data_IF_928933420193
#
_entry.id   IF_928933420193
#
_cell.length_a   1.000
_cell.length_b   1.000
_cell.length_c   1.000
_cell.angle_alpha   90.00
_cell.angle_beta   90.00
_cell.angle_gamma   90.00
#
_symmetry.space_group_name_H-M   'P 1'
#
loop_
_entity.id
_entity.type
_entity.pdbx_description
1 polymer ?
#
# COMPACT_ATOMS: atom_id res chain seq x y z
N UNK A 1 -29.33 40.03 -3.54
CA UNK A 1 -29.25 38.81 -4.70
C UNK A 1 -28.24 37.84 -3.67
N UNK A 2 -28.50 37.02 -2.72
CA UNK A 2 -27.99 35.42 -2.28
C UNK A 2 -27.59 34.68 -2.82
N UNK A 3 -26.40 34.55 -3.03
CA UNK A 3 -25.79 32.86 -3.92
C UNK A 3 -26.38 32.08 -2.68
N UNK A 4 -27.01 31.22 -2.35
CA UNK A 4 -26.61 29.89 -1.52
C UNK A 4 -25.49 29.00 -2.07
N UNK A 5 -24.59 28.74 -1.64
CA UNK A 5 -23.30 27.92 -1.74
C UNK A 5 -24.06 26.82 -1.05
N UNK A 6 -24.54 25.63 -1.93
CA UNK A 6 -24.86 24.10 -1.60
C UNK A 6 -23.85 23.12 -1.06
N UNK A 7 -23.23 23.18 -0.07
CA UNK A 7 -22.32 22.07 0.06
C UNK A 7 -22.80 20.70 -0.33
N UNK A 8 -21.97 20.16 -1.38
CA UNK A 8 -22.15 18.87 -1.95
C UNK A 8 -21.61 17.90 -0.46
N UNK A 9 -22.89 17.39 -0.03
CA UNK A 9 -22.07 15.97 1.16
C UNK A 9 -21.49 15.24 0.13
N UNK A 10 -19.81 14.88 0.39
CA UNK A 10 -19.96 13.46 0.14
C UNK A 10 -20.68 12.51 0.55
N UNK A 11 -21.70 12.10 -0.42
CA UNK A 11 -22.22 10.67 0.47
C UNK A 11 -21.00 9.54 0.64
N UNK A 12 -20.87 9.74 1.79
CA UNK A 12 -19.85 8.43 2.39
C UNK A 12 -20.26 7.20 2.08
N UNK A 13 -19.39 6.56 1.95
CA UNK A 13 -19.22 4.96 1.74
C UNK A 13 -20.26 3.97 2.85
N UNK A 14 -21.22 3.68 2.26
CA UNK A 14 -22.32 3.21 3.19
C UNK A 14 -21.40 1.49 3.80
N UNK A 15 -21.97 1.01 4.45
CA UNK A 15 -21.24 -0.23 5.02
C UNK A 15 -22.27 -0.76 6.02
N UNK A 16 -22.23 -2.31 5.51
CA UNK A 16 -22.94 -3.32 6.27
C UNK A 16 -22.59 -4.35 6.97
N UNK A 17 -23.00 -5.29 7.77
CA UNK A 17 -22.63 -6.44 7.91
C UNK A 17 -22.04 -7.54 7.17
N UNK A 18 -20.98 -8.26 7.27
CA UNK A 18 -21.05 -10.08 6.48
C UNK A 18 -21.79 -10.71 6.73
N UNK A 19 -22.57 -10.96 5.40
CA UNK A 19 -23.77 -12.13 5.45
C UNK A 19 -22.83 -13.41 6.04
N UNK A 20 -23.81 -14.42 6.69
CA UNK A 20 -23.05 -15.60 7.45
C UNK A 20 -23.03 -16.59 6.13
N UNK A 21 -23.68 -16.27 4.36
CA UNK A 21 -23.23 -17.18 3.51
C UNK A 21 -21.85 -16.59 2.81
N UNK A 22 -21.74 -15.43 2.99
CA UNK A 22 -20.27 -14.67 2.37
C UNK A 22 -19.42 -15.24 3.34
N UNK A 23 -19.81 -15.17 4.84
CA UNK A 23 -18.18 -16.21 5.54
C UNK A 23 -17.99 -17.06 5.35
N UNK A 24 -19.17 -18.60 5.32
CA UNK A 24 -19.26 -19.67 4.86
C UNK A 24 -18.49 -20.21 3.41
N UNK A 25 -18.95 -19.24 2.59
CA UNK A 25 -18.24 -19.41 0.88
C UNK A 25 -16.84 -19.30 1.08
N UNK A 26 -16.47 -17.91 2.53
CA UNK A 26 -15.03 -17.35 2.44
C UNK A 26 -13.99 -18.48 3.26
N UNK A 27 -14.17 -19.22 4.18
CA UNK A 27 -14.18 -20.06 4.27
C UNK A 27 -13.55 -21.34 3.80
N UNK A 28 -14.48 -22.22 3.19
CA UNK A 28 -14.56 -22.97 1.97
C UNK A 28 -13.74 -23.07 0.85
N UNK A 29 -13.83 -21.61 0.49
CA UNK A 29 -12.61 -21.29 -0.73
C UNK A 29 -11.15 -21.24 0.23
N UNK A 30 -10.83 -20.37 1.23
CA UNK A 30 -9.75 -19.97 2.19
C UNK A 30 -8.81 -21.81 2.08
N UNK A 31 -9.54 -22.39 2.86
CA UNK A 31 -9.52 -23.92 3.26
C UNK A 31 -8.82 -24.48 1.79
N UNK A 32 -9.84 -24.57 0.51
CA UNK A 32 -9.21 -25.37 -0.80
C UNK A 32 -7.71 -24.73 -1.19
N UNK A 33 -7.65 -23.41 -1.02
CA UNK A 33 -6.57 -22.60 -1.86
C UNK A 33 -5.32 -22.57 -0.66
N UNK A 34 -5.22 -22.90 0.64
CA UNK A 34 -4.18 -22.59 1.74
C UNK A 34 -4.42 -24.16 2.46
N UNK A 35 -4.60 -24.94 2.25
CA UNK A 35 -4.98 -26.09 2.89
C UNK A 35 -3.73 -26.40 4.51
N UNK A 36 -2.69 -25.46 4.39
CA UNK A 36 -1.88 -25.64 4.91
C UNK A 36 -2.17 -24.62 6.94
N UNK A 37 -2.87 -23.62 6.27
CA UNK A 37 -3.12 -22.53 7.34
C UNK A 37 -4.48 -22.28 7.38
N UNK A 38 -5.04 -23.26 8.44
CA UNK A 38 -6.73 -23.58 8.97
C UNK A 38 -6.99 -22.12 10.38
N UNK A 39 -5.76 -22.26 10.40
CA UNK A 39 -5.95 -20.52 11.70
C UNK A 39 -6.00 -19.34 11.30
N UNK A 40 -6.19 -19.06 9.96
CA UNK A 40 -5.96 -17.30 9.64
C UNK A 40 -7.30 -17.06 10.08
N UNK A 41 -6.87 -16.04 10.73
CA UNK A 41 -8.36 -15.15 11.32
C UNK A 41 -8.70 -13.25 10.13
N UNK A 42 -9.70 -14.15 9.34
CA UNK A 42 -9.83 -12.73 8.07
C UNK A 42 -10.44 -11.99 9.01
N UNK A 43 -9.85 -10.21 9.01
CA UNK A 43 -10.73 -9.63 8.30
C UNK A 43 -11.84 -8.81 7.08
N UNK A 44 -13.15 -8.46 7.26
CA UNK A 44 -13.95 -8.41 6.33
C UNK A 44 -13.84 -7.05 6.57
N UNK A 45 -14.34 -6.70 5.39
CA UNK A 45 -15.16 -4.93 5.19
C UNK A 45 -16.21 -5.30 3.98
N UNK A 46 -17.32 -4.48 4.07
CA UNK A 46 -18.23 -4.90 3.39
C UNK A 46 -18.79 -3.23 2.90
N UNK A 47 -18.35 -2.51 1.92
CA UNK A 47 -18.77 -1.42 1.79
C UNK A 47 -19.51 -0.83 0.34
N UNK A 48 -19.63 0.32 -0.17
CA UNK A 48 -20.38 0.13 -1.77
C UNK A 48 -20.14 1.98 -1.01
N UNK A 49 -19.87 2.61 -2.93
CA UNK A 49 -18.99 3.96 -2.80
C UNK A 49 -20.40 5.35 -2.59
N UNK A 50 -22.25 4.13 -3.54
CA UNK A 50 -22.76 5.35 -3.17
C UNK A 50 -24.04 4.34 -3.17
N UNK A 51 -25.25 4.35 -3.15
CA UNK A 51 -26.75 3.92 -3.00
C UNK A 51 -26.59 2.99 -4.18
N UNK A 52 -26.59 3.43 -4.91
CA UNK A 52 -26.70 2.42 -6.65
C UNK A 52 -25.28 1.66 -6.87
N UNK A 53 -24.25 2.11 -6.07
CA UNK A 53 -22.98 1.15 -6.09
C UNK A 53 -23.56 -0.33 -5.76
N UNK A 54 -23.09 -1.35 -6.49
CA UNK A 54 -22.49 -2.74 -6.04
C UNK A 54 -21.83 -2.83 -4.53
N UNK A 55 -22.24 -3.69 -3.97
CA UNK A 55 -21.81 -3.67 -2.39
C UNK A 55 -20.28 -4.40 -3.31
N UNK A 56 -19.10 -3.75 -2.72
CA UNK A 56 -17.53 -5.01 -2.41
C UNK A 56 -17.76 -5.50 -1.63
N UNK A 57 -16.95 -6.67 -1.35
CA UNK A 57 -17.05 -7.76 0.04
C UNK A 57 -15.94 -8.34 0.05
N UNK A 58 -14.71 -7.80 0.90
CA UNK A 58 -13.46 -7.99 0.77
C UNK A 58 -12.88 -9.12 1.67
N UNK A 59 -12.13 -9.66 1.97
CA UNK A 59 -11.43 -10.34 3.31
C UNK A 59 -10.09 -10.04 3.31
N UNK A 60 -9.43 -9.75 4.59
CA UNK A 60 -8.16 -9.39 4.12
C UNK A 60 -7.46 -10.73 5.36
N UNK A 61 -6.79 -11.26 5.08
CA UNK A 61 -5.68 -12.82 6.11
C UNK A 61 -4.45 -11.50 6.07
N UNK A 62 -4.17 -11.55 7.88
CA UNK A 62 -2.60 -10.74 8.08
C UNK A 62 -2.29 -11.87 8.69
N UNK A 63 -0.83 -11.93 8.87
CA UNK A 63 0.11 -12.42 10.01
C UNK A 63 -0.33 -11.46 10.89
N UNK A 64 0.16 -11.91 12.11
CA UNK A 64 0.29 -11.29 13.87
C UNK A 64 1.72 -10.07 12.68
N UNK A 65 1.68 -8.54 13.47
CA UNK A 65 3.05 -7.80 13.71
C UNK A 65 3.82 -8.34 13.99
N UNK A 66 4.88 -8.51 13.51
CA UNK A 66 6.26 -8.61 14.22
C UNK A 66 7.46 -7.57 13.90
N UNK A 67 7.88 -7.75 15.09
CA UNK A 67 9.45 -6.53 15.26
C UNK A 67 10.55 -7.05 14.84
N UNK A 68 11.41 -6.47 13.72
CA UNK A 68 12.35 -6.69 13.02
C UNK A 68 13.45 -5.96 13.87
N UNK A 69 14.45 -5.27 13.03
CA UNK A 69 15.58 -4.41 13.22
C UNK A 69 15.65 -3.83 13.84
N UNK A 70 15.48 -2.81 15.36
CA UNK A 70 15.11 -1.67 15.48
C UNK A 70 13.57 -1.50 16.23
N UNK A 71 13.00 -0.18 14.95
CA UNK A 71 12.13 0.16 15.10
C UNK A 71 10.96 -0.90 14.01
N UNK A 72 11.67 -1.22 12.95
CA UNK A 72 11.31 -2.05 12.33
C UNK A 72 9.92 -2.87 12.20
N UNK A 73 8.83 -2.47 11.83
CA UNK A 73 7.63 -4.35 11.97
C UNK A 73 7.49 -4.35 10.51
N UNK A 74 6.81 -5.44 10.62
CA UNK A 74 7.08 -6.73 9.65
C UNK A 74 5.40 -7.29 9.33
N UNK A 75 4.67 -7.19 8.37
CA UNK A 75 3.69 -7.82 8.39
C UNK A 75 3.19 -8.64 7.03
N UNK A 76 2.79 -9.78 6.91
CA UNK A 76 2.24 -10.23 5.91
C UNK A 76 0.64 -10.27 5.76
N UNK A 77 0.25 -9.95 4.32
CA UNK A 77 -1.13 -9.90 4.15
C UNK A 77 -1.46 -10.40 2.86
N UNK A 78 -2.51 -11.15 2.98
CA UNK A 78 -3.83 -11.23 1.42
C UNK A 78 -4.82 -11.00 1.34
N UNK A 79 -5.28 -9.97 0.34
CA UNK A 79 -6.18 -9.26 0.17
C UNK A 79 -7.12 -10.47 -0.90
N UNK A 80 -8.20 -10.53 -0.67
CA UNK A 80 -9.12 -11.08 -1.19
C UNK A 80 -10.68 -10.08 -1.80
N UNK A 81 -11.36 -10.21 -2.72
CA UNK A 81 -12.61 -9.73 -3.26
C UNK A 81 -13.63 -11.11 -3.35
N UNK A 82 -14.76 -10.64 -2.98
CA UNK A 82 -15.65 -11.22 -3.71
C UNK A 82 -16.55 -10.48 -4.75
N UNK A 83 -16.72 -11.65 -5.95
CA UNK A 83 -17.70 -11.38 -7.28
C UNK A 83 -19.17 -11.79 -6.61
N UNK A 84 -19.86 -10.59 -6.63
CA UNK A 84 -21.34 -11.49 -6.50
C UNK A 84 -21.65 -12.08 -7.59
N UNK A 85 -21.50 -11.38 -8.49
CA UNK A 85 -22.14 -12.01 -9.55
C UNK A 85 -22.19 -13.50 -10.73
N UNK A 86 -20.77 -13.80 -9.64
CA UNK A 86 -20.27 -15.27 -9.95
C UNK A 86 -20.28 -16.13 -8.83
N UNK A 87 -20.67 -15.15 -7.56
CA UNK A 87 -20.42 -16.01 -6.19
C UNK A 87 -19.13 -16.16 -5.81
N UNK A 88 -18.07 -15.73 -6.01
CA UNK A 88 -16.67 -16.49 -6.09
C UNK A 88 -15.46 -15.61 -5.72
N UNK A 89 -14.72 -16.22 -4.67
CA UNK A 89 -14.05 -15.28 -4.06
C UNK A 89 -12.51 -15.43 -5.03
N UNK A 90 -11.68 -14.19 -5.27
CA UNK A 90 -10.59 -14.27 -5.70
C UNK A 90 -9.00 -13.50 -4.83
N UNK A 91 -8.08 -13.58 -5.25
CA UNK A 91 -7.15 -12.71 -4.07
C UNK A 91 -6.00 -13.44 -4.38
N UNK A 92 -4.83 -12.59 -4.26
CA UNK A 92 -3.67 -12.97 -4.60
C UNK A 92 -3.20 -14.40 -4.10
N UNK A 93 -2.00 -14.96 -4.79
CA UNK A 93 -1.33 -16.50 -4.53
C UNK A 93 -0.43 -16.62 -3.39
N UNK A 94 0.15 -15.51 -3.48
CA UNK A 94 0.93 -14.95 -2.24
C UNK A 94 0.91 -13.57 -1.30
N UNK A 95 1.24 -14.10 -0.11
CA UNK A 95 1.54 -12.78 0.98
C UNK A 95 2.19 -11.96 0.45
N UNK A 96 1.69 -10.54 0.41
CA UNK A 96 2.45 -9.70 -0.03
C UNK A 96 3.18 -9.03 1.42
N UNK A 97 3.86 -8.56 1.25
CA UNK A 97 4.87 -7.76 2.70
C UNK A 97 4.85 -6.62 3.19
N UNK A 98 4.75 -6.07 3.91
CA UNK A 98 4.95 -4.95 4.83
C UNK A 98 5.37 -4.44 5.55
N UNK A 99 5.95 -3.65 5.80
CA UNK A 99 6.99 -3.02 6.49
C UNK A 99 6.67 -1.28 7.14
N UNK A 100 6.96 -1.45 8.08
CA UNK A 100 6.98 0.50 8.85
C UNK A 100 7.88 0.50 9.78
N UNK A 101 7.78 2.12 10.73
CA UNK A 101 9.09 2.03 11.50
C UNK A 101 7.61 2.58 12.72
N UNK A 102 7.92 1.47 14.09
CA UNK A 102 7.13 2.17 15.00
C UNK A 102 8.17 1.99 16.54
N UNK A 103 7.81 3.74 16.94
CA UNK A 103 8.71 3.18 18.28
C UNK A 103 7.42 2.86 19.28
N UNK A 104 6.52 3.03 19.49
CA UNK A 104 5.47 1.68 20.04
C UNK A 104 6.73 0.48 20.01
N UNK A 105 6.09 -0.40 21.38
CA UNK A 105 6.71 -1.65 21.64
C UNK A 105 5.78 -2.54 20.87
N UNK A 106 4.50 -2.38 20.80
CA UNK A 106 3.43 -3.17 19.89
C UNK A 106 3.53 -3.65 18.33
N UNK A 107 4.10 -2.70 17.75
CA UNK A 107 4.35 -3.12 16.30
C UNK A 107 2.65 -2.80 15.94
N UNK A 108 1.50 -1.66 16.36
CA UNK A 108 0.62 -1.47 16.02
C UNK A 108 0.75 -1.23 14.51
N UNK A 109 -0.51 -1.74 13.85
CA UNK A 109 -0.54 -1.56 12.39
C UNK A 109 -0.87 0.16 11.52
N UNK A 110 -0.34 0.51 10.97
CA UNK A 110 -0.79 1.72 10.62
C UNK A 110 -2.02 1.83 9.48
N UNK A 111 -2.54 2.88 9.85
CA UNK A 111 -3.86 3.05 8.21
C UNK A 111 -3.12 2.49 6.79
N UNK A 112 -1.86 2.93 6.53
CA UNK A 112 -1.23 2.47 5.04
C UNK A 112 0.60 2.03 5.54
N UNK A 113 0.27 0.68 5.83
CA UNK A 113 1.65 0.02 6.06
C UNK A 113 2.45 0.40 4.67
N UNK A 114 3.65 -0.03 4.61
CA UNK A 114 3.95 0.44 3.28
C UNK A 114 4.37 -1.25 2.68
N UNK A 115 4.13 -1.35 1.34
CA UNK A 115 4.28 -2.56 0.65
C UNK A 115 6.20 -3.05 0.70
N UNK A 116 6.24 -4.04 0.54
CA UNK A 116 7.82 -4.46 -0.10
C UNK A 116 7.44 -5.32 -1.15
N UNK A 117 7.92 -4.73 -2.27
CA UNK A 117 7.87 -5.83 -3.42
C UNK A 117 8.83 -6.05 -4.09
N UNK A 118 10.09 -6.09 -3.28
CA UNK A 118 10.82 -7.21 -3.48
C UNK A 118 11.85 -7.44 -2.27
N UNK A 119 12.49 -8.35 -1.27
CA UNK A 119 13.31 -8.42 -0.20
C UNK A 119 14.65 -7.48 -0.21
N UNK A 120 14.36 -6.91 1.20
CA UNK A 120 15.63 -6.28 1.07
C UNK A 120 16.27 -6.28 2.43
N UNK A 121 17.51 -6.23 2.97
CA UNK A 121 17.85 -6.32 4.09
C UNK A 121 17.27 -5.58 5.19
N UNK A 122 17.01 -5.97 6.25
CA UNK A 122 16.72 -4.91 7.46
C UNK A 122 17.31 -3.71 7.82
N UNK A 123 18.45 -3.70 8.01
CA UNK A 123 19.34 -2.46 7.95
C UNK A 123 19.17 -1.76 6.74
N UNK A 124 18.78 -2.13 5.52
CA UNK A 124 18.53 -1.21 4.41
C UNK A 124 17.14 -0.45 4.69
N UNK A 125 16.05 -0.86 4.62
CA UNK A 125 14.72 -1.26 4.93
C UNK A 125 14.61 0.63 5.90
N UNK A 126 15.32 0.27 7.69
CA UNK A 126 15.45 1.01 8.44
C UNK A 126 16.14 2.46 8.09
N UNK A 127 16.84 2.21 7.40
CA UNK A 127 17.77 3.55 6.61
C UNK A 127 16.64 4.51 5.82
N UNK A 128 15.76 3.43 4.84
CA UNK A 128 15.07 4.50 3.33
C UNK A 128 13.61 4.84 4.42
N UNK A 129 12.96 3.68 5.10
CA UNK A 129 11.93 4.03 5.56
C UNK A 129 12.24 5.48 6.75
N UNK A 130 13.38 5.54 7.38
CA UNK A 130 13.78 6.75 8.50
C UNK A 130 13.70 8.13 7.36
N UNK A 131 13.78 7.88 6.06
CA UNK A 131 14.75 9.06 5.34
C UNK A 131 13.52 9.39 4.06
N UNK A 132 12.76 8.81 3.96
CA UNK A 132 11.24 9.31 3.17
C UNK A 132 10.87 10.38 3.12
N UNK A 133 10.94 10.71 3.55
CA UNK A 133 10.38 12.59 3.64
C UNK A 133 11.48 13.15 3.12
N UNK A 134 12.77 13.01 3.73
CA UNK A 134 13.72 13.70 2.88
C UNK A 134 14.06 13.10 1.73
N UNK A 135 14.26 12.05 1.36
CA UNK A 135 14.26 11.90 -0.32
C UNK A 135 13.26 12.35 -0.96
N UNK A 136 12.11 12.54 -0.63
CA UNK A 136 10.87 12.97 -1.31
C UNK A 136 10.94 14.35 -1.66
N UNK A 137 11.63 15.43 -0.67
CA UNK A 137 11.99 16.60 -0.71
C UNK A 137 12.73 16.77 -1.78
N UNK A 138 14.27 16.47 -1.54
CA UNK A 138 14.98 16.18 -2.49
C UNK A 138 15.11 15.78 -4.15
N UNK A 139 13.68 14.65 -4.03
CA UNK A 139 13.41 14.56 -5.73
C UNK A 139 12.28 15.09 -6.24
N UNK A 140 12.30 16.36 -5.25
CA UNK A 140 11.03 17.53 -5.79
C UNK A 140 11.47 18.07 -7.62
N UNK A 141 12.54 18.53 -7.33
CA UNK A 141 13.40 18.90 -8.73
C UNK A 141 13.50 17.63 -9.73
N UNK A 142 13.75 16.31 -9.41
CA UNK A 142 13.88 15.69 -10.62
C UNK A 142 12.53 15.78 -11.26
N UNK A 143 11.24 15.45 -10.27
CA UNK A 143 10.03 15.59 -10.63
C UNK A 143 9.21 17.13 -11.05
N UNK A 144 10.02 18.04 -10.83
CA UNK A 144 9.61 19.15 -11.68
C UNK A 144 10.34 18.97 -13.46
N UNK A 145 11.76 18.24 -13.21
CA UNK A 145 12.52 18.63 -14.59
C UNK A 145 11.93 17.36 -15.24
N UNK A 146 11.54 16.51 -14.96
CA UNK A 146 10.55 14.87 -15.65
C UNK A 146 9.40 15.58 -16.32
N UNK A 147 9.38 15.77 -17.53
CA UNK A 147 7.93 16.17 -18.43
C UNK A 147 6.58 15.12 -17.82
N UNK A 148 7.01 13.76 -17.94
CA UNK A 148 5.82 12.42 -17.39
C UNK A 148 5.30 13.06 -16.34
N UNK A 149 6.03 13.62 -15.46
CA UNK A 149 5.70 13.63 -13.77
C UNK A 149 4.97 15.25 -13.60
N UNK A 150 4.83 16.06 -15.27
CA UNK A 150 4.23 17.25 -14.80
C UNK A 150 2.95 17.61 -13.97
N UNK A 151 2.12 16.29 -14.27
CA UNK A 151 0.52 16.32 -13.91
C UNK A 151 0.78 16.06 -12.39
N UNK A 152 1.51 15.71 -11.84
CA UNK A 152 1.53 14.95 -10.28
C UNK A 152 3.32 16.04 -9.77
N UNK A 153 3.42 16.73 -10.36
CA UNK A 153 5.41 17.33 -9.29
C UNK A 153 4.94 17.96 -7.90
N UNK A 154 3.36 18.85 -8.32
CA UNK A 154 3.01 19.41 -6.55
C UNK A 154 2.30 18.91 -5.91
N UNK A 155 1.56 17.24 -6.27
CA UNK A 155 0.75 16.81 -5.25
C UNK A 155 1.30 16.77 -4.02
N UNK A 156 0.47 16.00 -2.96
CA UNK A 156 0.25 15.61 -1.92
C UNK A 156 1.04 13.89 -2.02
N UNK A 157 1.91 13.43 -1.70
CA UNK A 157 2.08 11.98 -1.93
C UNK A 157 2.96 11.35 -0.57
N UNK A 158 2.80 10.24 -0.74
CA UNK A 158 2.68 9.25 0.35
C UNK A 158 3.25 7.81 0.25
N UNK A 159 4.47 7.44 0.51
CA UNK A 159 5.21 6.14 0.51
C UNK A 159 3.91 4.83 0.18
N UNK A 160 3.75 4.52 -0.37
CA UNK A 160 2.78 3.37 -0.55
C UNK A 160 3.29 1.62 -0.59
N UNK A 161 4.66 2.06 -1.15
CA UNK A 161 5.76 0.86 -1.61
C UNK A 161 7.16 1.15 -1.64
N UNK A 162 8.06 0.02 -1.43
CA UNK A 162 9.41 0.13 -1.82
C UNK A 162 9.97 -1.14 -2.42
N UNK A 163 10.75 -0.62 -3.57
CA UNK A 163 11.31 -1.53 -4.81
C UNK A 163 12.70 -1.75 -4.58
N UNK A 164 13.52 -2.44 -5.37
CA UNK A 164 14.44 -2.55 -5.78
C UNK A 164 14.67 -2.74 -6.90
N UNK A 165 15.84 -2.30 -7.78
CA UNK A 165 15.48 -2.48 -9.54
C UNK A 165 16.20 -1.38 -10.00
N UNK A 166 16.04 -1.38 -11.90
CA UNK A 166 16.98 -0.33 -12.27
C UNK A 166 16.31 1.22 -12.44
N UNK A 167 16.69 2.18 -12.52
CA UNK A 167 15.54 3.49 -13.34
C UNK A 167 16.22 3.78 -14.41
N UNK A 168 16.01 2.14 -15.51
CA UNK A 168 16.67 2.81 -16.49
C UNK A 168 17.73 1.29 -17.16
N UNK A 169 17.66 1.10 -18.44
CA UNK A 169 18.28 0.31 -18.90
C UNK A 169 20.03 0.38 -18.93
N UNK A 170 20.49 -0.63 -18.35
CA UNK A 170 21.73 -0.21 -17.99
C UNK A 170 22.13 0.46 -16.42
N UNK A 171 21.61 0.96 -15.84
CA UNK A 171 21.81 1.06 -14.75
C UNK A 171 22.40 0.60 -13.27
N UNK A 172 22.59 0.84 -12.55
CA UNK A 172 22.93 -0.21 -11.43
C UNK A 172 21.66 -0.36 -10.30
N UNK A 173 21.55 -1.36 -10.14
CA UNK A 173 19.95 -1.63 -9.26
C UNK A 173 19.99 -0.80 -7.91
N UNK A 174 19.49 -0.07 -7.33
CA UNK A 174 18.48 0.96 -6.52
C UNK A 174 17.79 0.57 -5.81
N UNK A 175 17.32 1.25 -4.94
CA UNK A 175 16.12 1.64 -4.15
C UNK A 175 15.51 2.40 -4.33
N UNK A 176 14.25 1.73 -4.70
CA UNK A 176 12.93 2.75 -5.67
C UNK A 176 12.06 2.85 -4.32
N UNK A 177 11.75 4.25 -3.97
CA UNK A 177 10.52 4.36 -3.40
C UNK A 177 9.07 4.88 -4.27
N UNK A 178 8.27 4.27 -4.17
CA UNK A 178 6.92 4.68 -4.83
C UNK A 178 6.09 5.36 -3.86
N UNK A 179 5.87 6.33 -4.10
CA UNK A 179 4.91 7.35 -3.86
C UNK A 179 3.40 7.05 -4.38
N UNK A 180 2.28 6.89 -3.76
CA UNK A 180 1.07 7.70 -4.30
C UNK A 180 0.57 8.80 -3.96
N UNK A 181 -0.29 9.54 -5.15
CA UNK A 181 -0.23 10.95 -5.32
C UNK A 181 -1.78 11.25 -4.74
N UNK A 182 -1.94 11.94 -4.34
CA UNK A 182 -3.49 12.12 -4.47
C UNK A 182 -4.47 12.06 -4.92
N UNK A 183 -4.42 12.39 -6.21
CA UNK A 183 -5.03 11.87 -7.74
C UNK A 183 -4.97 10.17 -8.40
N UNK A 184 -4.52 9.57 -7.49
CA UNK A 184 -4.18 8.22 -7.44
C UNK A 184 -2.90 7.77 -8.57
N UNK A 185 -2.28 9.10 -9.15
CA UNK A 185 -1.34 8.47 -9.90
C UNK A 185 0.00 8.37 -8.69
N UNK A 186 1.26 7.48 -9.67
CA UNK A 186 2.13 6.73 -8.49
C UNK A 186 3.65 7.94 -9.12
N UNK A 187 4.53 8.41 -8.15
CA UNK A 187 5.85 8.60 -8.42
C UNK A 187 6.86 7.57 -7.88
N UNK A 188 7.63 7.28 -8.82
CA UNK A 188 9.30 6.29 -8.21
C UNK A 188 9.99 7.37 -8.33
N UNK A 189 10.69 7.28 -6.87
CA UNK A 189 11.63 7.39 -6.56
C UNK A 189 12.76 6.79 -6.81
N UNK A 190 13.76 6.94 -7.49
CA UNK A 190 15.51 5.94 -7.38
C UNK A 190 16.18 6.87 -6.73
N UNK A 191 16.83 6.10 -5.48
CA UNK A 191 17.51 6.61 -4.17
C UNK A 191 18.73 5.63 -4.21
N UNK A 192 20.09 6.27 -4.47
CA UNK A 192 21.59 6.05 -4.51
C UNK A 192 22.11 6.27 -2.97
N UNK A 193 22.84 4.97 -2.43
CA UNK A 193 23.23 5.08 -1.04
C UNK A 193 24.25 5.47 -1.19
N UNK A 194 24.34 6.86 -0.07
CA UNK A 194 25.52 7.74 -0.02
C UNK A 194 26.10 7.15 1.57
N UNK A 195 26.95 6.95 1.44
CA UNK A 195 27.14 6.45 2.68
C UNK A 195 26.23 6.06 3.80
N UNK A 196 25.85 6.74 4.63
CA UNK A 196 24.57 6.34 5.54
C UNK A 196 23.59 6.80 4.90
N UNK A 197 23.25 7.72 4.44
CA UNK A 197 22.15 8.34 4.17
C UNK A 197 21.97 7.89 2.68
N UNK A 198 20.75 8.67 1.90
CA UNK A 198 20.35 7.90 0.89
C UNK A 198 20.10 9.75 -0.12
N UNK A 199 20.14 9.69 -1.48
CA UNK A 199 20.20 10.64 -1.91
C UNK A 199 19.25 10.04 -3.28
N UNK A 200 18.28 10.92 -3.94
CA UNK A 200 17.38 10.91 -4.81
C UNK A 200 18.23 10.90 -6.34
N UNK A 201 18.30 10.44 -7.15
CA UNK A 201 18.57 9.57 -8.29
C UNK A 201 18.13 9.89 -9.51
N UNK A 202 17.02 9.32 -9.31
CA UNK A 202 15.66 9.68 -10.88
C UNK A 202 14.66 9.50 -10.43
N UNK A 203 13.66 10.05 -11.38
CA UNK A 203 11.73 9.86 -10.85
C UNK A 203 11.57 9.86 -12.24
N UNK A 204 10.57 8.73 -12.24
CA UNK A 204 8.93 8.61 -12.92
C UNK A 204 7.87 8.34 -12.54
N UNK A 205 7.07 8.90 -12.98
CA UNK A 205 5.37 8.98 -13.02
C UNK A 205 4.95 8.14 -13.75
N UNK A 206 3.46 7.31 -13.28
CA UNK A 206 2.52 7.16 -13.79
C UNK A 206 1.37 7.46 -13.50
#
# INVERSE_FOLDING_TARGET
MLLLAAAGARAGAETRALAEAELKSFHAYYQKRFPDNHSAAPAFSVTRASATAPWQVTATVRTAPRRGLKLLCRMQRIDFAYAPEKGEWSGGERARQFVWLDRASGCAVPARPVELLQRMPDTELVGVLAQQGKLLEKARLLLAGNTGCARQRSAPFELHAIDVGTAGEGSEEMVALVYRSARDGDATIWARRTGADYDAWNASCR
#
